data_IF_991778629937
#
_entry.id   IF_991778629937
#
_cell.length_a   1.000
_cell.length_b   1.000
_cell.length_c   1.000
_cell.angle_alpha   90.00
_cell.angle_beta   90.00
_cell.angle_gamma   90.00
#
_symmetry.space_group_name_H-M   'P 1'
#
loop_
_entity.id
_entity.type
_entity.pdbx_description
1 polymer ?
#
# COMPACT_ATOMS: atom_id res chain seq x y z
N UNK A 1 -3.73 33.32 -7.25
CA UNK A 1 -4.43 32.22 -7.69
C UNK A 1 -3.24 30.83 -7.98
N UNK A 2 -2.34 30.46 -7.20
CA UNK A 2 -1.45 29.71 -7.72
C UNK A 2 -1.86 28.03 -7.95
N UNK A 3 -2.24 27.86 -9.00
CA UNK A 3 -2.10 26.42 -9.68
C UNK A 3 -1.41 25.80 -9.86
N UNK A 4 -1.05 24.79 -8.19
CA UNK A 4 0.07 23.77 -7.46
C UNK A 4 -0.24 22.60 -8.76
N UNK A 5 -0.42 22.85 -9.58
CA UNK A 5 -0.42 21.16 -10.50
C UNK A 5 0.70 19.92 -9.97
N UNK A 6 -0.03 19.43 -8.92
CA UNK A 6 0.57 18.25 -8.40
C UNK A 6 0.01 17.19 -9.77
N UNK A 7 1.24 16.65 -10.10
CA UNK A 7 0.94 15.62 -11.35
C UNK A 7 0.10 14.46 -10.98
N UNK A 8 0.07 13.78 -9.78
CA UNK A 8 -0.52 12.77 -9.09
C UNK A 8 -2.04 13.13 -8.35
N UNK A 9 -2.94 12.82 -9.20
CA UNK A 9 -4.12 13.55 -9.06
C UNK A 9 -3.94 12.95 -7.36
N UNK A 10 -5.16 13.59 -6.42
CA UNK A 10 -5.09 13.21 -5.21
C UNK A 10 -5.66 12.16 -4.60
N UNK A 11 -4.70 11.26 -4.11
CA UNK A 11 -5.41 9.75 -3.78
C UNK A 11 -6.66 9.83 -3.20
N UNK A 12 -7.63 9.11 -2.98
CA UNK A 12 -8.62 9.47 -1.84
C UNK A 12 -8.06 8.79 -0.42
N UNK A 13 -8.55 9.77 0.21
CA UNK A 13 -8.11 9.67 2.00
C UNK A 13 -8.49 8.44 2.37
N UNK A 14 -9.61 7.22 1.53
CA UNK A 14 -9.20 5.99 1.91
C UNK A 14 -7.91 4.56 1.48
N UNK A 15 -7.37 5.40 0.27
CA UNK A 15 -6.51 4.58 -0.37
C UNK A 15 -4.74 4.95 0.17
N UNK A 16 -5.09 6.59 1.17
CA UNK A 16 -3.75 6.94 1.84
C UNK A 16 -3.70 5.94 3.28
N UNK A 17 -5.08 5.93 3.50
CA UNK A 17 -5.35 5.22 4.90
C UNK A 17 -4.63 3.58 4.58
N UNK A 18 -5.59 2.99 3.62
CA UNK A 18 -4.86 1.80 3.52
C UNK A 18 -3.48 1.38 3.34
N UNK A 19 -2.78 2.32 2.93
CA UNK A 19 -1.46 2.31 2.96
C UNK A 19 -0.82 2.87 4.11
N UNK A 20 -1.04 3.41 4.67
CA UNK A 20 -0.33 3.61 6.20
C UNK A 20 -0.64 2.49 7.07
N UNK A 21 -1.91 1.92 7.06
CA UNK A 21 -1.71 -0.03 7.75
C UNK A 21 -0.81 -1.11 7.09
N UNK A 22 -0.69 -1.06 5.57
CA UNK A 22 -0.31 -1.93 5.03
C UNK A 22 1.26 -0.89 5.29
N UNK A 23 1.82 -0.20 5.35
CA UNK A 23 3.18 0.16 5.68
C UNK A 23 3.68 0.09 6.90
N UNK A 24 2.84 -0.05 7.88
CA UNK A 24 3.06 -0.55 9.49
C UNK A 24 3.01 -1.66 9.13
N UNK A 25 2.24 -2.91 8.70
CA UNK A 25 2.52 -4.23 8.77
C UNK A 25 3.58 -4.53 8.44
N UNK A 26 3.86 -4.18 6.90
CA UNK A 26 5.06 -4.58 6.11
C UNK A 26 6.17 -4.33 7.20
N UNK A 27 6.75 -3.01 7.37
CA UNK A 27 7.42 -2.27 8.07
C UNK A 27 7.83 -3.34 9.88
N UNK A 28 6.89 -4.04 10.16
CA UNK A 28 6.62 -4.95 11.58
C UNK A 28 6.87 -6.25 10.92
N UNK A 29 6.76 -6.58 9.95
CA UNK A 29 6.61 -8.26 8.90
C UNK A 29 8.17 -8.27 9.01
N UNK A 30 8.85 -9.21 9.94
CA UNK A 30 10.24 -9.36 9.69
C UNK A 30 10.31 -10.51 8.73
N UNK A 31 9.47 -10.85 7.92
CA UNK A 31 9.43 -12.35 6.62
C UNK A 31 9.74 -11.74 5.45
N UNK A 32 10.02 -10.68 5.14
CA UNK A 32 10.09 -10.74 3.81
C UNK A 32 12.00 -10.98 3.20
N UNK A 33 12.09 -11.60 1.91
CA UNK A 33 13.19 -11.94 1.49
C UNK A 33 14.20 -11.19 1.24
N UNK A 34 15.50 -11.41 1.83
CA UNK A 34 17.04 -10.42 1.85
C UNK A 34 16.67 -8.99 2.82
N UNK A 35 15.94 -9.98 3.99
CA UNK A 35 16.05 -8.52 5.25
C UNK A 35 15.70 -7.37 4.53
N UNK A 36 13.97 -7.74 3.73
CA UNK A 36 13.46 -6.45 3.01
C UNK A 36 12.13 -6.42 3.74
N UNK A 37 11.28 -5.95 4.49
CA UNK A 37 10.46 -6.32 5.22
C UNK A 37 8.90 -6.32 4.01
N UNK A 38 8.34 -7.21 3.41
CA UNK A 38 7.28 -7.60 2.00
C UNK A 38 6.37 -8.62 2.91
N UNK A 39 5.50 -8.32 2.27
CA UNK A 39 4.32 -9.30 2.40
C UNK A 39 3.27 -9.42 1.13
N UNK A 40 2.76 -10.89 1.35
CA UNK A 40 2.02 -11.30 -0.14
C UNK A 40 1.12 -10.26 0.05
N UNK A 41 0.41 -9.93 -1.50
CA UNK A 41 -0.70 -9.50 -2.03
C UNK A 41 -2.44 -10.13 -1.33
N UNK A 42 -2.22 -11.30 -1.16
CA UNK A 42 -3.54 -12.06 -0.41
C UNK A 42 -3.42 -11.31 1.11
N UNK A 43 -2.24 -11.39 1.48
CA UNK A 43 -2.12 -11.20 3.16
C UNK A 43 -2.44 -9.30 3.16
N UNK A 44 -1.94 -8.62 2.15
CA UNK A 44 -2.45 -7.43 2.17
C UNK A 44 -4.06 -6.90 2.19
N UNK A 45 -4.40 -7.95 1.05
CA UNK A 45 -5.99 -7.60 1.18
C UNK A 45 -6.78 -7.83 2.20
N UNK A 46 -6.43 -9.40 2.81
CA UNK A 46 -6.88 -9.75 4.32
C UNK A 46 -6.89 -8.75 5.09
N UNK A 47 -5.07 -7.98 5.47
CA UNK A 47 -4.94 -7.04 6.23
C UNK A 47 -5.92 -5.61 6.07
N UNK A 48 -6.56 -5.33 4.53
CA UNK A 48 -7.19 -4.12 4.50
C UNK A 48 -8.63 -4.41 5.28
N UNK A 49 -9.41 -5.98 4.24
CA UNK A 49 -10.42 -5.74 4.64
C UNK A 49 -10.76 -6.47 6.25
N UNK A 50 -10.00 -6.60 7.15
CA UNK A 50 -9.98 -6.87 8.40
C UNK A 50 -9.97 -5.57 9.00
N UNK A 51 -9.66 -4.55 8.36
CA UNK A 51 -9.29 -3.34 9.26
C UNK A 51 -10.87 -2.80 9.14
N UNK A 52 -11.57 -2.46 10.31
CA UNK A 52 -12.78 -2.54 10.23
C UNK A 52 -13.06 -0.25 10.03
N UNK A 53 -12.29 -0.07 10.40
CA UNK A 53 -12.31 1.78 10.15
C UNK A 53 -11.73 2.05 8.72
N UNK A 54 -11.61 1.25 7.85
CA UNK A 54 -11.52 1.36 6.50
C UNK A 54 -12.47 0.64 6.06
N UNK A 55 -13.36 -0.55 6.45
CA UNK A 55 -14.88 -1.19 5.71
C UNK A 55 -14.63 -1.18 4.01
N UNK A 56 -13.49 -1.72 3.86
CA UNK A 56 -13.16 -1.97 2.53
C UNK A 56 -13.52 -3.68 1.91
N UNK A 57 -14.20 -3.81 1.20
CA UNK A 57 -14.41 -5.09 0.47
C UNK A 57 -13.32 -5.46 -0.08
N UNK A 58 -13.02 -6.72 -0.62
CA UNK A 58 -11.88 -7.24 -1.25
C UNK A 58 -11.27 -6.72 -2.13
N UNK A 59 -12.69 -6.32 -3.18
CA UNK A 59 -12.56 -5.86 -4.37
C UNK A 59 -11.73 -4.31 -4.53
N UNK A 60 -12.20 -3.63 -3.18
CA UNK A 60 -11.91 -2.15 -3.41
C UNK A 60 -9.96 -2.28 -2.56
N UNK A 61 -9.79 -3.39 -1.67
CA UNK A 61 -8.57 -3.69 -0.94
C UNK A 61 -7.81 -3.76 -2.59
N UNK A 62 -7.90 -4.52 -3.13
CA UNK A 62 -7.34 -4.95 -4.50
C UNK A 62 -7.07 -4.02 -5.82
N UNK A 63 -8.45 -3.05 -5.37
CA UNK A 63 -7.78 -1.49 -6.19
C UNK A 63 -7.11 -0.56 -5.00
N UNK A 64 -6.86 -0.53 -4.25
CA UNK A 64 -5.84 0.22 -3.57
C UNK A 64 -4.61 -0.15 -3.84
N UNK A 65 -4.35 -1.23 -3.41
CA UNK A 65 -3.22 -2.05 -3.76
C UNK A 65 -2.53 -1.43 -5.29
N UNK A 66 -3.21 -1.94 -5.85
CA UNK A 66 -3.17 -1.63 -7.29
C UNK A 66 -3.01 -0.93 -7.77
N UNK A 67 -3.72 0.82 -7.28
CA UNK A 67 -3.54 2.53 -7.24
C UNK A 67 -1.93 2.29 -6.63
N UNK A 68 -2.03 2.05 -5.68
CA UNK A 68 -0.40 2.50 -4.94
C UNK A 68 0.91 1.65 -5.64
N UNK A 69 0.50 0.53 -6.52
CA UNK A 69 1.58 0.34 -7.18
C UNK A 69 1.71 0.68 -8.85
N UNK A 70 0.91 1.49 -9.01
CA UNK A 70 0.45 2.14 -9.95
C UNK A 70 1.68 3.59 -10.01
N UNK A 71 1.46 4.18 -8.28
CA UNK A 71 1.80 5.26 -8.28
C UNK A 71 3.01 5.20 -7.65
N UNK A 72 3.35 3.80 -7.56
CA UNK A 72 4.82 3.91 -6.90
C UNK A 72 5.02 3.98 -5.55
N UNK A 73 3.73 3.54 -4.42
CA UNK A 73 4.10 3.60 -3.26
C UNK A 73 4.51 2.53 -2.70
N UNK A 74 4.17 1.50 -3.50
CA UNK A 74 4.33 0.07 -2.84
C UNK A 74 4.85 -0.24 -4.66
N UNK A 75 5.68 -1.47 -4.34
CA UNK A 75 6.67 -2.44 -5.68
C UNK A 75 6.29 -3.54 -5.35
N UNK A 76 5.61 -4.66 -6.27
CA UNK A 76 5.41 -5.95 -6.04
C UNK A 76 7.33 -6.70 -7.20
N UNK A 77 7.49 -7.32 -5.73
CA UNK A 77 8.47 -8.63 -6.48
C UNK A 77 8.29 -9.88 -5.71
N UNK A 78 7.91 -10.74 -7.28
CA UNK A 78 7.73 -12.51 -6.49
C UNK A 78 6.41 -12.19 -6.21
N UNK A 79 5.47 -11.19 -6.33
CA UNK A 79 4.23 -11.80 -5.69
C UNK A 79 3.92 -10.73 -4.36
N UNK A 80 5.11 -10.55 -3.46
CA UNK A 80 4.98 -10.11 -2.87
C UNK A 80 5.47 -8.23 -2.83
N UNK A 81 4.72 -7.53 -1.81
CA UNK A 81 4.48 -6.47 -1.52
C UNK A 81 5.50 -5.70 -0.71
N UNK A 82 6.09 -4.82 -0.94
CA UNK A 82 7.19 -4.06 -0.51
C UNK A 82 6.98 -2.67 -0.46
N UNK A 83 7.03 -2.05 0.88
CA UNK A 83 7.18 -0.34 0.77
C UNK A 83 7.75 0.39 -0.03
N UNK A 84 7.65 1.10 -0.65
CA UNK A 84 9.20 2.40 -1.77
C UNK A 84 9.99 3.21 -0.39
N UNK A 85 11.23 2.06 -0.09
CA UNK A 85 11.55 3.27 1.08
C UNK A 85 12.51 4.14 0.32
N UNK A 86 12.04 5.06 -0.45
CA UNK A 86 13.03 6.15 -0.62
C UNK A 86 14.52 5.77 -0.04
N UNK A 87 15.21 5.29 -0.68
CA UNK A 87 16.63 5.26 0.10
C UNK A 87 17.42 6.49 -0.39
N UNK A 88 17.53 7.30 1.26
CA UNK A 88 18.86 8.36 0.64
C UNK A 88 19.71 8.32 0.64
#
# INVERSE_FOLDING_TARGET
MSLTDNPRPPLPSWITDAYEVLSTRIVDSSTGHDGVPAIDRERAVTILTGVEELALERVDAEHAITRLLERGYLYEVDGELRVTSRSD
#
